data_IF_043066751775
#
_entry.id   IF_043066751775
#
_cell.length_a   1.000
_cell.length_b   1.000
_cell.length_c   1.000
_cell.angle_alpha   90.00
_cell.angle_beta   90.00
_cell.angle_gamma   90.00
#
_symmetry.space_group_name_H-M   'P 1'
#
loop_
_entity.id
_entity.type
_entity.pdbx_description
1 polymer ?
#
# COMPACT_ATOMS: atom_id res chain seq x y z
N UNK A 1 1.54 11.63 -21.42
CA UNK A 1 1.29 11.88 -19.97
C UNK A 1 0.59 10.41 -19.96
N UNK A 2 1.89 9.49 -19.02
CA UNK A 2 1.29 7.98 -18.60
C UNK A 2 0.88 8.30 -17.35
N UNK A 3 -0.52 7.95 -17.32
CA UNK A 3 -1.85 7.55 -16.83
C UNK A 3 -1.56 6.52 -15.83
N UNK A 4 -0.74 5.35 -16.10
CA UNK A 4 -0.87 4.53 -15.25
C UNK A 4 0.69 4.01 -15.60
N UNK A 5 1.66 3.56 -14.47
CA UNK A 5 2.31 2.61 -14.21
C UNK A 5 2.68 1.88 -12.92
N UNK A 6 3.07 0.82 -13.48
CA UNK A 6 3.26 -0.72 -12.85
C UNK A 6 4.39 -0.67 -11.92
N UNK A 7 4.15 -0.70 -10.91
CA UNK A 7 5.13 -1.08 -9.94
C UNK A 7 5.17 -2.48 -9.33
N UNK A 8 6.18 -3.15 -9.23
CA UNK A 8 6.25 -4.61 -9.12
C UNK A 8 7.25 -4.54 -7.79
N UNK A 9 6.96 -4.67 -6.62
CA UNK A 9 7.39 -4.87 -5.19
C UNK A 9 8.38 -6.38 -5.18
N UNK A 10 9.35 -7.11 -4.87
CA UNK A 10 10.18 -8.08 -4.33
C UNK A 10 11.23 -7.79 -3.12
N UNK A 11 10.74 -6.62 -2.33
CA UNK A 11 11.03 -6.85 -1.44
C UNK A 11 11.34 -7.34 -0.18
N UNK A 12 11.76 -8.10 0.88
CA UNK A 12 11.15 -9.28 1.97
C UNK A 12 11.77 -8.20 3.27
N UNK A 13 12.10 -7.03 2.78
CA UNK A 13 12.43 -5.99 4.13
C UNK A 13 12.19 -5.25 4.15
N UNK A 14 11.84 -4.43 5.15
CA UNK A 14 11.82 -2.89 5.07
C UNK A 14 11.91 -1.72 4.24
N UNK A 15 13.40 -2.21 4.61
CA UNK A 15 14.26 -0.66 3.47
C UNK A 15 14.54 -1.27 2.42
N UNK A 16 14.53 -2.83 1.84
CA UNK A 16 14.22 -2.76 0.50
C UNK A 16 12.84 -2.16 -0.12
N UNK A 17 11.95 -2.38 0.42
CA UNK A 17 10.32 -2.08 0.21
C UNK A 17 10.84 -0.37 0.29
N UNK A 18 11.21 0.58 1.40
CA UNK A 18 11.51 2.01 0.89
C UNK A 18 12.51 2.38 -0.21
N UNK A 19 13.36 1.79 -0.25
CA UNK A 19 13.65 1.78 -1.64
C UNK A 19 12.98 1.67 -3.01
N UNK A 20 12.34 0.60 -2.96
CA UNK A 20 11.66 0.23 -4.25
C UNK A 20 10.15 1.46 -4.42
N UNK A 21 9.66 1.47 -2.71
CA UNK A 21 8.52 2.84 -3.24
C UNK A 21 9.11 4.36 -2.87
N UNK A 22 10.78 4.30 -3.05
CA UNK A 22 11.05 5.67 -3.09
C UNK A 22 10.69 6.66 -4.58
N UNK A 23 11.02 5.88 -5.49
CA UNK A 23 10.31 6.53 -7.10
C UNK A 23 8.51 6.65 -6.78
N UNK A 24 7.93 6.03 -6.39
CA UNK A 24 6.16 6.12 -6.25
C UNK A 24 6.57 7.67 -5.49
N UNK A 25 7.02 7.52 -3.68
CA UNK A 25 7.11 8.89 -3.26
C UNK A 25 7.73 10.06 -3.95
N UNK A 26 8.77 9.97 -5.08
CA UNK A 26 9.03 11.31 -5.70
C UNK A 26 8.13 11.03 -6.94
N UNK A 27 7.02 10.69 -7.02
CA UNK A 27 5.79 10.77 -8.14
C UNK A 27 4.80 12.17 -7.83
N UNK A 28 3.88 12.29 -8.92
CA UNK A 28 3.24 12.90 -8.41
C UNK A 28 1.64 11.85 -8.25
N UNK A 29 1.86 10.85 -8.41
CA UNK A 29 0.71 10.01 -7.74
C UNK A 29 -0.14 10.06 -6.79
N UNK A 30 -1.23 10.07 -6.69
CA UNK A 30 -1.99 10.32 -6.18
C UNK A 30 -3.06 9.06 -5.62
N UNK A 31 -3.35 7.85 -6.60
CA UNK A 31 -3.96 6.64 -6.36
C UNK A 31 -3.07 5.33 -6.50
N UNK A 32 -3.55 4.64 -5.81
CA UNK A 32 -2.10 3.59 -5.57
C UNK A 32 -3.38 2.27 -5.63
N UNK A 33 -2.90 1.21 -6.69
CA UNK A 33 -3.95 0.15 -6.80
C UNK A 33 -3.06 -0.97 -5.79
N UNK A 34 -2.92 -1.64 -5.02
CA UNK A 34 -1.88 -2.75 -4.15
C UNK A 34 -2.74 -3.77 -4.47
N UNK A 35 -1.68 -4.72 -4.96
CA UNK A 35 -2.25 -6.56 -5.52
C UNK A 35 -1.33 -6.68 -4.35
N UNK A 36 -1.76 -7.35 -2.96
CA UNK A 36 -0.82 -8.83 -2.44
C UNK A 36 -1.31 -9.20 -1.99
N UNK A 37 -0.78 -10.49 -0.97
CA UNK A 37 -1.37 -10.91 0.13
C UNK A 37 -1.43 -9.96 0.90
N UNK A 38 -2.52 -10.53 2.69
CA UNK A 38 -2.48 -9.78 3.88
C UNK A 38 -1.09 -9.36 4.23
N UNK A 39 -0.24 -10.39 4.59
CA UNK A 39 0.68 -10.28 5.08
C UNK A 39 1.69 -9.27 4.08
N UNK A 40 2.10 -9.20 3.16
CA UNK A 40 2.68 -8.62 2.49
C UNK A 40 2.16 -6.78 2.32
N UNK A 41 0.76 -6.94 2.33
CA UNK A 41 0.04 -5.35 2.49
C UNK A 41 0.87 -4.92 3.68
N UNK A 42 0.59 -5.67 4.78
CA UNK A 42 1.10 -5.23 6.26
C UNK A 42 3.11 -4.42 5.79
N UNK A 43 3.79 -5.11 5.56
CA UNK A 43 4.97 -4.92 5.06
C UNK A 43 4.88 -3.59 4.82
N UNK A 44 4.14 -3.35 3.24
CA UNK A 44 4.19 -2.67 2.31
C UNK A 44 3.45 -0.90 3.01
N UNK A 45 2.67 -1.89 3.41
CA UNK A 45 1.69 -0.19 3.84
C UNK A 45 2.78 0.34 5.60
N UNK A 46 3.68 -0.29 6.12
CA UNK A 46 4.52 0.02 7.04
C UNK A 46 5.79 1.14 5.92
N UNK A 47 6.10 0.43 5.00
CA UNK A 47 7.28 1.23 4.53
C UNK A 47 6.98 2.43 3.95
N UNK A 48 5.60 2.56 3.28
CA UNK A 48 4.89 3.44 2.79
C UNK A 48 4.17 4.78 3.66
N UNK A 49 4.32 4.18 5.05
CA UNK A 49 3.96 5.15 5.85
C UNK A 49 5.35 6.00 6.55
N UNK A 50 6.43 5.66 6.31
CA UNK A 50 7.70 5.91 6.40
C UNK A 50 7.94 6.81 5.43
N UNK A 51 7.70 6.67 4.11
CA UNK A 51 7.82 7.69 3.44
C UNK A 51 6.45 8.44 3.26
N UNK A 52 5.62 8.85 3.96
CA UNK A 52 4.27 9.98 3.63
C UNK A 52 3.07 9.10 2.59
N UNK A 53 3.33 8.25 2.40
CA UNK A 53 2.64 7.80 1.29
C UNK A 53 1.20 7.03 1.47
N UNK A 54 1.07 7.28 2.91
CA UNK A 54 -0.42 6.97 3.75
C UNK A 54 -1.26 8.58 4.31
N UNK A 55 -0.77 9.30 3.64
CA UNK A 55 -1.08 10.12 4.32
C UNK A 55 -2.67 10.89 3.49
N UNK A 56 -3.34 12.06 3.95
CA UNK A 56 -4.67 12.12 3.51
C UNK A 56 -4.21 12.57 1.90
N UNK A 57 -3.51 12.93 1.32
CA UNK A 57 -3.23 13.06 -0.14
C UNK A 57 -3.15 12.10 -1.09
N UNK A 58 -3.77 10.38 0.04
CA UNK A 58 -3.32 9.35 -1.55
C UNK A 58 -4.29 8.42 -1.20
N UNK A 59 -4.85 7.69 -2.16
CA UNK A 59 -5.66 7.01 -1.87
C UNK A 59 -5.19 5.77 -2.29
N UNK A 60 -5.15 4.70 -1.12
CA UNK A 60 -5.05 3.25 -1.27
C UNK A 60 -6.30 2.33 -1.97
N UNK A 61 -5.90 1.70 -3.07
CA UNK A 61 -7.25 0.47 -3.32
C UNK A 61 -6.33 -0.68 -3.39
N UNK A 62 -6.97 -1.34 -2.28
CA UNK A 62 -6.39 -2.75 -1.99
C UNK A 62 -7.01 -3.95 -2.69
N UNK A 63 -6.90 -5.04 -2.82
CA UNK A 63 -7.46 -6.31 -3.31
C UNK A 63 -8.03 -7.35 -2.16
N UNK A 64 -9.36 -7.95 -2.12
CA UNK A 64 -9.57 -8.12 -1.33
C UNK A 64 -9.04 -9.45 -0.41
N UNK A 65 -7.43 -9.87 -0.97
CA UNK A 65 -6.59 -10.86 -0.79
C UNK A 65 -5.97 -10.04 0.37
N UNK A 66 -5.96 -8.86 0.33
CA UNK A 66 -4.84 -8.14 1.50
C UNK A 66 -5.95 -7.63 2.56
N UNK A 67 -7.35 -7.65 2.48
CA UNK A 67 -8.10 -7.12 3.76
C UNK A 67 -8.80 -8.63 4.63
N UNK A 68 -8.64 -9.61 3.62
CA UNK A 68 -9.04 -11.31 3.49
C UNK A 68 -10.36 -11.30 4.36
N UNK A 69 -11.01 -12.37 4.86
CA UNK A 69 -12.56 -12.83 4.92
C UNK A 69 -12.87 -11.57 6.01
N UNK A 70 -14.16 -10.87 5.42
CA UNK A 70 -15.10 -10.03 6.06
C UNK A 70 -15.32 -10.36 7.78
N UNK A 71 -15.17 -11.39 8.31
CA UNK A 71 -15.51 -12.56 9.57
C UNK A 71 -14.13 -12.00 10.77
N UNK A 72 -12.87 -10.81 10.19
CA UNK A 72 -12.10 -10.39 11.10
C UNK A 72 -12.85 -8.89 11.27
N UNK A 73 -13.71 -8.38 12.00
CA UNK A 73 -14.18 -7.21 11.81
C UNK A 73 -13.19 -6.81 12.63
N UNK A 74 -12.02 -6.27 12.72
CA UNK A 74 -10.80 -5.76 13.03
C UNK A 74 -9.93 -5.46 11.86
N UNK A 75 -9.91 -4.14 11.17
CA UNK A 75 -8.48 -3.69 10.39
C UNK A 75 -7.76 -4.04 11.06
N UNK A 76 -6.54 -4.59 10.94
CA UNK A 76 -5.52 -5.11 11.43
C UNK A 76 -4.69 -3.74 11.78
N UNK A 77 -3.86 -3.27 12.60
CA UNK A 77 -3.09 -1.66 13.61
C UNK A 77 -2.23 -1.89 12.33
N UNK A 78 -2.56 -1.19 11.57
CA UNK A 78 -1.44 -0.43 10.77
C UNK A 78 -1.99 -0.15 8.88
N UNK A 79 -3.35 -0.26 9.31
CA UNK A 79 -4.25 0.33 8.05
C UNK A 79 -4.57 1.82 8.19
N UNK A 80 -4.62 3.09 6.94
CA UNK A 80 -4.14 4.08 6.77
C UNK A 80 -6.54 3.91 7.15
N UNK A 81 -7.02 4.89 7.69
CA UNK A 81 -7.78 5.45 7.70
C UNK A 81 -8.55 5.96 6.24
N UNK A 82 -9.16 5.40 5.61
CA UNK A 82 -9.91 5.68 4.26
C UNK A 82 -10.26 4.13 3.07
N UNK A 83 -8.89 3.48 3.49
CA UNK A 83 -8.81 2.47 2.63
C UNK A 83 -10.16 1.70 2.88
N UNK A 84 -10.73 0.96 1.18
CA UNK A 84 -11.83 0.69 0.70
C UNK A 84 -11.16 -0.49 0.54
N UNK A 85 -12.26 -1.87 0.94
CA UNK A 85 -12.20 -2.89 0.24
C UNK A 85 -13.58 -3.34 0.98
N UNK A 86 -14.05 -4.54 -0.23
CA UNK A 86 -15.40 -4.92 -0.63
C UNK A 86 -14.89 -6.98 0.10
#
# INVERSE_FOLDING_TARGET
FNILDIFTVKGNSTEKLMQELKPLADSEARVILLYSTKMEAQVIMAAAKELGLTGKNYMWIVSQSVVGTASENFAPNGFPPGMLGK
#
